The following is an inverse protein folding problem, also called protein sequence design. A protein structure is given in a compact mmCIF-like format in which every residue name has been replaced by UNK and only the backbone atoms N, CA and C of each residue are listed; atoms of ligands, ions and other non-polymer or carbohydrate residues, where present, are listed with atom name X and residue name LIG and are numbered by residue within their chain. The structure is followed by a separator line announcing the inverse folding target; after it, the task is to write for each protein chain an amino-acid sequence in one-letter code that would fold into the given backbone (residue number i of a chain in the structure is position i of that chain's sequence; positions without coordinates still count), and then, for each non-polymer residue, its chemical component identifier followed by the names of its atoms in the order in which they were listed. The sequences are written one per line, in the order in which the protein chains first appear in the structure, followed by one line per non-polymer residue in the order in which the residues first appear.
data_IF_185619531457
#
_entry.id   IF_185619531457
#
_cell.length_a   1.000
_cell.length_b   1.000
_cell.length_c   1.000
_cell.angle_alpha   90.00
_cell.angle_beta   90.00
_cell.angle_gamma   90.00
#
_symmetry.space_group_name_H-M   'P 1'
#
loop_
_entity.id
_entity.type
_entity.pdbx_description
1 polymer ?
#
# COMPACT_ATOMS: atom_id res chain seq x y z
N UNK A 1 34.18 32.28 62.95
CA UNK A 1 32.51 32.57 62.51
C UNK A 1 32.78 32.48 61.25
N UNK A 2 33.58 31.48 60.11
CA UNK A 2 33.04 31.85 58.65
C UNK A 2 33.54 31.11 58.05
N UNK A 3 33.83 29.86 57.68
CA UNK A 3 34.22 28.68 57.49
C UNK A 3 32.87 27.62 57.53
N UNK A 4 32.57 27.57 58.01
CA UNK A 4 31.20 26.27 58.18
C UNK A 4 29.84 27.03 56.95
N UNK A 5 29.83 28.14 57.19
CA UNK A 5 28.92 28.89 56.18
C UNK A 5 29.02 28.47 54.41
N UNK A 6 30.20 28.72 54.51
CA UNK A 6 30.94 28.38 52.66
C UNK A 6 31.05 26.61 52.50
N UNK A 7 31.07 25.61 53.30
CA UNK A 7 30.97 24.55 52.89
C UNK A 7 29.28 24.26 52.97
N UNK A 8 28.24 24.77 53.30
CA UNK A 8 26.97 24.46 53.49
C UNK A 8 26.05 25.02 52.14
N UNK A 9 27.11 26.08 51.72
CA UNK A 9 26.39 26.55 50.28
C UNK A 9 26.79 26.12 49.07
N UNK A 10 27.47 25.20 49.19
CA UNK A 10 28.62 25.09 47.98
C UNK A 10 27.76 23.19 47.77
N UNK A 11 27.25 22.21 49.28
CA UNK A 11 26.63 21.33 49.13
C UNK A 11 25.01 21.26 48.08
N UNK A 12 24.63 22.55 48.44
CA UNK A 12 23.43 23.01 47.51
C UNK A 12 23.36 23.27 46.98
N UNK A 13 24.32 23.82 46.30
CA UNK A 13 24.50 24.30 44.60
C UNK A 13 24.45 22.71 44.19
N UNK A 14 25.50 22.53 44.86
CA UNK A 14 26.25 20.45 43.65
C UNK A 14 24.75 19.53 43.79
N UNK A 15 24.15 19.41 45.20
CA UNK A 15 23.15 19.13 44.98
C UNK A 15 21.87 19.01 43.77
N UNK A 16 21.51 20.70 43.58
CA UNK A 16 20.34 21.11 42.65
C UNK A 16 20.89 21.23 41.39
N UNK A 17 22.38 21.03 41.13
CA UNK A 17 23.01 20.77 39.60
C UNK A 17 22.86 19.09 39.33
N UNK A 18 22.59 18.13 40.05
CA UNK A 18 22.52 16.98 40.17
C UNK A 18 20.94 16.57 39.91
N UNK A 19 19.90 17.09 40.70
CA UNK A 19 18.78 17.22 40.30
C UNK A 19 18.50 17.68 38.53
N UNK A 20 18.62 18.67 38.14
CA UNK A 20 18.98 19.26 36.96
C UNK A 20 19.05 18.40 35.84
N UNK A 21 20.47 17.63 35.88
CA UNK A 21 21.27 16.75 34.85
C UNK A 21 19.95 15.70 35.13
N UNK A 22 19.69 15.06 35.81
CA UNK A 22 18.52 13.44 36.12
C UNK A 22 16.91 14.17 35.48
N UNK A 23 16.64 15.80 35.65
CA UNK A 23 15.22 15.75 35.02
C UNK A 23 15.40 16.50 33.29
N UNK A 24 17.14 16.75 32.97
CA UNK A 24 17.02 16.56 31.48
C UNK A 24 17.26 15.78 30.52
N UNK A 25 17.98 14.46 31.37
CA UNK A 25 18.15 13.43 31.32
C UNK A 25 16.74 12.56 30.53
N UNK A 26 15.54 12.65 31.67
CA UNK A 26 14.65 11.97 31.80
C UNK A 26 13.31 12.31 30.11
N UNK A 27 14.35 13.88 30.45
CA UNK A 27 12.98 14.74 29.03
C UNK A 27 13.15 14.16 27.70
N UNK A 28 14.77 14.13 27.44
CA UNK A 28 14.80 13.06 26.07
C UNK A 28 14.79 11.70 25.58
N UNK A 29 14.12 11.41 27.13
CA UNK A 29 14.04 9.92 26.58
C UNK A 29 12.15 10.01 26.19
N UNK A 30 11.82 11.05 25.99
CA UNK A 30 9.86 10.84 25.93
C UNK A 30 9.56 11.00 24.56
N UNK A 31 10.90 11.81 23.68
CA UNK A 31 10.38 11.46 22.50
C UNK A 31 10.65 10.81 21.14
N UNK A 32 10.03 9.56 21.59
CA UNK A 32 10.22 8.35 20.76
C UNK A 32 9.14 7.62 20.83
N UNK A 33 7.85 8.06 20.80
CA UNK A 33 6.51 7.15 20.39
C UNK A 33 5.71 8.43 19.33
N UNK A 34 5.95 8.26 18.03
CA UNK A 34 5.13 8.92 16.99
C UNK A 34 4.45 7.83 16.42
N UNK A 35 3.11 8.03 16.99
CA UNK A 35 2.29 7.34 16.05
C UNK A 35 2.70 6.57 14.70
N UNK A 36 2.81 5.16 14.55
CA UNK A 36 3.68 4.69 13.72
C UNK A 36 1.88 3.80 12.92
N UNK A 37 1.26 5.27 13.15
CA UNK A 37 -0.19 4.64 12.57
C UNK A 37 -0.53 4.45 11.24
N UNK A 38 -0.84 3.30 10.30
CA UNK A 38 -1.09 3.32 8.95
C UNK A 38 -1.91 4.27 8.57
N UNK A 39 -2.04 4.69 7.33
CA UNK A 39 -3.35 6.20 6.90
C UNK A 39 -4.06 5.31 6.27
N UNK A 40 -3.68 4.26 5.81
CA UNK A 40 -4.61 3.39 4.86
C UNK A 40 -5.36 2.60 6.15
N UNK A 41 -6.62 2.27 5.42
CA UNK A 41 -7.64 0.73 6.45
C UNK A 41 -6.87 -0.15 6.73
N UNK A 42 -6.79 -0.41 8.00
CA UNK A 42 -6.31 -1.85 8.54
C UNK A 42 -6.37 -2.98 8.16
N UNK A 43 -6.28 -3.85 7.55
CA UNK A 43 -6.83 -5.05 7.57
C UNK A 43 -6.01 -6.13 7.98
N UNK A 44 -4.83 -6.11 8.85
CA UNK A 44 -4.31 -7.17 9.67
C UNK A 44 -5.39 -8.04 9.98
N UNK A 45 -5.48 -9.29 10.01
CA UNK A 45 -5.74 -10.33 10.61
C UNK A 45 -7.21 -10.76 9.99
N UNK A 46 -7.23 -9.90 8.47
CA UNK A 46 -8.32 -10.40 7.61
C UNK A 46 -8.45 -11.99 7.18
N UNK A 47 -10.03 -12.23 6.98
CA UNK A 47 -10.14 -13.54 6.91
C UNK A 47 -10.46 -13.81 5.47
N UNK A 48 -10.52 -12.51 4.26
CA UNK A 48 -10.68 -12.70 3.21
C UNK A 48 -9.18 -12.29 2.43
N UNK A 49 -9.56 -12.09 1.15
CA UNK A 49 -8.41 -11.78 0.45
C UNK A 49 -6.91 -12.23 0.53
N UNK A 50 -6.85 -13.27 0.93
CA UNK A 50 -6.06 -14.36 1.16
C UNK A 50 -4.78 -14.26 0.33
N UNK A 51 -5.21 -14.07 -1.07
CA UNK A 51 -4.41 -14.55 -2.43
C UNK A 51 -4.75 -14.42 -3.73
N UNK A 52 -3.86 -14.96 -4.70
CA UNK A 52 -4.68 -15.16 -5.79
C UNK A 52 -3.94 -16.48 -6.50
N UNK A 53 -4.59 -17.16 -7.80
CA UNK A 53 -3.66 -17.43 -8.44
C UNK A 53 -4.35 -17.68 -9.98
N UNK A 54 -3.76 -16.47 -10.33
CA UNK A 54 -4.26 -16.09 -12.02
C UNK A 54 -3.12 -16.11 -13.08
N UNK A 55 -3.61 -16.36 -14.49
CA UNK A 55 -2.70 -16.48 -15.66
C UNK A 55 -2.45 -14.68 -15.56
N UNK A 56 -1.36 -14.62 -16.04
CA UNK A 56 -1.34 -13.39 -16.52
C UNK A 56 -1.33 -12.81 -18.13
N UNK A 57 -0.46 -11.99 -18.54
CA UNK A 57 -0.69 -11.58 -20.11
C UNK A 57 -0.15 -12.60 -20.70
N UNK A 58 1.25 -13.12 -20.22
CA UNK A 58 1.83 -14.27 -21.46
C UNK A 58 1.58 -15.52 -20.85
N UNK A 59 -0.05 -15.89 -20.08
CA UNK A 59 -0.24 -17.13 -19.56
C UNK A 59 0.22 -17.77 -18.06
N UNK A 60 1.40 -17.42 -17.78
CA UNK A 60 1.91 -17.69 -16.85
C UNK A 60 1.21 -17.89 -15.33
N UNK A 61 0.89 -18.75 -14.72
CA UNK A 61 0.13 -18.25 -13.46
C UNK A 61 0.93 -17.65 -12.48
N UNK A 62 0.31 -16.78 -12.02
CA UNK A 62 0.93 -15.73 -10.77
C UNK A 62 0.10 -16.00 -9.51
N UNK A 63 0.74 -15.87 -8.24
CA UNK A 63 0.29 -16.12 -7.05
C UNK A 63 1.07 -15.11 -6.33
N UNK A 64 0.82 -14.68 -5.00
CA UNK A 64 1.65 -13.93 -3.97
C UNK A 64 2.91 -14.26 -3.99
N UNK A 65 3.33 -15.62 -4.06
CA UNK A 65 4.70 -16.32 -3.79
C UNK A 65 5.35 -15.74 -4.49
N UNK A 66 5.11 -15.68 -6.07
CA UNK A 66 6.28 -14.50 -7.13
C UNK A 66 6.53 -13.37 -6.69
N UNK A 67 6.23 -12.82 -6.00
CA UNK A 67 6.50 -11.77 -5.67
C UNK A 67 6.93 -11.45 -3.96
N UNK A 68 7.23 -12.42 -3.45
CA UNK A 68 7.44 -12.68 -2.02
C UNK A 68 9.35 -11.59 -1.83
N UNK A 69 9.27 -10.66 -0.92
CA UNK A 69 10.11 -9.37 0.13
C UNK A 69 9.68 -8.58 -0.35
N UNK A 70 8.42 -8.54 -1.26
CA UNK A 70 8.27 -6.80 -2.06
C UNK A 70 7.03 -6.80 -1.56
N UNK A 71 6.49 -5.61 -1.35
CA UNK A 71 5.16 -4.74 -0.94
C UNK A 71 4.21 -5.24 -2.37
N UNK A 72 2.92 -5.66 -2.32
CA UNK A 72 2.20 -6.37 -3.21
C UNK A 72 1.07 -5.48 -3.33
N UNK A 73 0.32 -4.47 -4.18
CA UNK A 73 -0.53 -3.91 -4.61
C UNK A 73 -1.40 -4.63 -5.18
N UNK A 74 -2.64 -4.85 -4.89
CA UNK A 74 -3.85 -5.68 -5.97
C UNK A 74 -4.96 -4.70 -6.21
N UNK A 75 -5.26 -4.27 -7.35
CA UNK A 75 -5.89 -3.71 -7.77
C UNK A 75 -6.88 -3.86 -8.97
N UNK A 76 -8.04 -4.14 -8.61
CA UNK A 76 -9.11 -4.67 -9.67
C UNK A 76 -9.86 -3.50 -10.42
N UNK A 77 -9.94 -3.55 -11.75
CA UNK A 77 -10.08 -2.52 -13.09
C UNK A 77 -9.89 -3.06 -14.25
N UNK A 78 -10.67 -2.56 -15.41
CA UNK A 78 -10.61 -1.98 -16.73
C UNK A 78 -9.49 -1.55 -17.59
N UNK A 79 -9.58 -1.43 -18.25
CA UNK A 79 -8.80 -0.26 -19.49
C UNK A 79 -9.35 0.87 -19.75
N UNK A 80 -10.74 0.76 -20.65
CA UNK A 80 -11.77 1.48 -20.97
C UNK A 80 -12.12 2.08 -19.47
N UNK A 81 -12.21 2.24 -18.49
CA UNK A 81 -12.11 3.04 -17.10
C UNK A 81 -11.71 4.42 -17.42
N UNK A 82 -12.50 5.32 -17.80
CA UNK A 82 -12.04 6.59 -18.20
C UNK A 82 -11.45 7.67 -16.97
N UNK A 83 -11.59 7.23 -16.12
CA UNK A 83 -10.80 8.23 -14.29
C UNK A 83 -10.36 7.15 -13.47
N UNK A 84 -10.68 6.97 -12.92
CA UNK A 84 -10.17 5.61 -11.37
C UNK A 84 -9.51 4.88 -11.74
N UNK A 85 -9.18 3.79 -13.23
CA UNK A 85 -7.93 3.08 -13.11
C UNK A 85 -6.82 4.13 -14.03
N UNK A 86 -6.58 4.99 -14.77
CA UNK A 86 -5.28 5.25 -14.95
C UNK A 86 -5.19 6.18 -14.27
N UNK A 87 -5.56 7.33 -13.17
CA UNK A 87 -5.42 7.81 -11.65
C UNK A 87 -4.62 6.96 -10.94
N UNK A 88 -5.12 5.95 -10.70
CA UNK A 88 -4.48 4.69 -9.46
C UNK A 88 -3.31 4.10 -9.83
N UNK A 89 -2.96 4.04 -11.06
CA UNK A 89 -1.89 3.72 -11.65
C UNK A 89 -0.50 4.58 -11.71
N UNK A 90 -1.31 5.84 -12.10
CA UNK A 90 -0.28 7.06 -12.16
C UNK A 90 0.19 7.54 -10.35
N UNK A 91 -1.18 7.46 -9.78
CA UNK A 91 -0.54 7.30 -8.59
C UNK A 91 0.21 6.57 -7.73
N UNK A 92 0.44 5.07 -7.99
CA UNK A 92 1.17 3.95 -7.87
C UNK A 92 2.83 4.14 -8.17
N UNK A 93 2.70 4.54 -9.36
CA UNK A 93 3.69 4.70 -10.14
C UNK A 93 4.59 5.73 -9.39
N UNK A 94 3.82 7.29 -9.01
CA UNK A 94 4.65 7.98 -8.64
C UNK A 94 5.05 7.91 -7.27
N UNK A 95 4.32 7.00 -6.49
CA UNK A 95 4.87 6.49 -4.68
C UNK A 95 6.11 5.24 -5.47
N UNK A 96 6.18 4.50 -6.40
CA UNK A 96 7.56 3.81 -6.51
C UNK A 96 8.40 5.00 -7.05
N UNK A 97 8.29 6.28 -7.71
CA UNK A 97 9.75 7.06 -7.67
C UNK A 97 9.71 7.87 -6.31
N UNK A 98 8.57 7.89 -5.82
CA UNK A 98 9.13 8.97 -4.37
C UNK A 98 9.80 7.87 -3.48
N UNK A 99 9.71 6.83 -3.74
CA UNK A 99 10.29 5.24 -2.52
C UNK A 99 11.86 5.60 -3.28
N UNK A 100 12.21 5.68 -4.52
CA UNK A 100 13.48 5.41 -5.21
C UNK A 100 13.98 3.98 -5.48
N UNK A 101 14.76 3.72 -4.65
CA UNK A 101 15.45 2.20 -5.05
C UNK A 101 14.61 1.81 -3.90
N UNK A 102 13.49 1.72 -2.79
CA UNK A 102 12.39 1.21 -2.53
C UNK A 102 11.18 1.26 -2.75
N UNK A 103 10.97 1.67 -4.20
CA UNK A 103 10.10 1.44 -5.25
C UNK A 103 10.17 -0.01 -6.08
N UNK A 104 11.61 -0.61 -6.29
CA UNK A 104 11.39 -1.79 -6.52
C UNK A 104 10.94 -2.69 -5.51
N UNK A 105 11.03 -2.66 -4.29
CA UNK A 105 10.51 -3.71 -3.60
C UNK A 105 8.31 -3.62 -3.65
N UNK A 106 7.93 -2.60 -4.44
CA UNK A 106 6.94 -2.47 -4.57
C UNK A 106 6.27 -3.32 -5.75
N UNK A 107 5.21 -3.72 -5.61
CA UNK A 107 4.98 -4.28 -7.39
C UNK A 107 3.21 -4.34 -7.22
N UNK A 108 2.95 -3.51 -8.35
CA UNK A 108 1.60 -3.98 -8.54
C UNK A 108 0.87 -4.56 -9.66
N UNK A 109 0.12 -5.15 -9.42
CA UNK A 109 -0.79 -6.00 -10.09
C UNK A 109 -1.67 -5.92 -10.03
N UNK A 110 -2.27 -5.54 -11.38
CA UNK A 110 -3.69 -4.98 -11.85
C UNK A 110 -4.62 -6.23 -12.07
N UNK A 111 -5.92 -6.23 -11.91
CA UNK A 111 -6.59 -7.58 -12.35
C UNK A 111 -7.58 -6.92 -12.87
N UNK A 112 -7.82 -7.79 -14.05
CA UNK A 112 -9.22 -7.25 -15.29
C UNK A 112 -10.16 -7.51 -14.86
N UNK A 113 -11.66 -6.56 -14.61
CA UNK A 113 -13.11 -7.01 -14.45
C UNK A 113 -13.45 -7.45 -15.87
N UNK A 114 -12.84 -7.03 -16.69
CA UNK A 114 -13.43 -7.17 -18.44
C UNK A 114 -12.58 -7.66 -18.99
N UNK A 115 -12.41 -8.68 -19.19
CA UNK A 115 -11.40 -10.11 -19.53
C UNK A 115 -11.94 -10.13 -21.27
N UNK A 116 -13.18 -9.76 -22.04
CA UNK A 116 -13.31 -9.90 -22.91
C UNK A 116 -13.09 -8.93 -23.99
N UNK A 117 -12.59 -7.80 -23.23
CA UNK A 117 -12.40 -6.34 -23.99
C UNK A 117 -10.84 -6.44 -23.62
N UNK A 118 -10.76 -6.80 -22.67
CA UNK A 118 -9.13 -6.75 -21.98
C UNK A 118 -7.79 -7.60 -22.89
N UNK A 119 -7.52 -7.84 -23.61
CA UNK A 119 -7.06 -8.83 -24.34
C UNK A 119 -5.02 -8.96 -23.62
N UNK A 120 -4.47 -9.30 -23.84
CA UNK A 120 -3.10 -9.52 -23.42
C UNK A 120 -2.46 -8.49 -24.01
N UNK A 121 -2.63 -8.08 -25.30
CA UNK A 121 -1.90 -6.81 -26.30
C UNK A 121 -2.68 -6.16 -25.49
N UNK A 122 -3.70 -5.45 -25.70
CA UNK A 122 -4.47 -4.14 -24.77
C UNK A 122 -3.63 -4.06 -23.46
N UNK A 123 -3.88 -5.02 -22.67
CA UNK A 123 -2.82 -4.56 -21.31
C UNK A 123 -1.75 -4.42 -21.56
N UNK A 124 -1.20 -5.14 -22.08
CA UNK A 124 0.28 -4.71 -22.22
C UNK A 124 0.34 -3.60 -22.62
N UNK A 125 0.03 -2.93 -24.06
CA UNK A 125 0.46 -1.87 -24.10
C UNK A 125 0.03 -0.51 -23.02
N UNK A 126 -1.34 -0.97 -21.95
CA UNK A 126 -1.98 -0.16 -21.34
C UNK A 126 -0.99 -0.14 -20.31
N UNK A 127 -0.29 -1.42 -19.33
CA UNK A 127 0.26 -1.26 -18.10
C UNK A 127 1.98 -0.59 -18.75
N UNK A 128 2.33 -0.63 -19.72
CA UNK A 128 3.59 -0.02 -20.49
C UNK A 128 3.50 1.05 -20.50
N UNK A 129 2.13 2.21 -20.59
CA UNK A 129 1.66 3.42 -20.37
C UNK A 129 2.10 4.21 -19.32
N UNK A 130 2.21 3.25 -18.17
CA UNK A 130 2.15 4.05 -16.77
C UNK A 130 3.76 2.89 -16.06
N UNK A 131 3.99 1.72 -16.16
CA UNK A 131 5.69 1.17 -15.51
C UNK A 131 5.04 0.05 -16.26
N UNK A 132 6.54 -0.09 -16.92
CA UNK A 132 6.95 -1.67 -17.75
C UNK A 132 6.91 -3.00 -16.83
N UNK A 133 7.17 -2.84 -14.91
CA UNK A 133 7.28 -3.36 -14.28
C UNK A 133 5.74 -3.81 -13.64
N UNK A 134 4.62 -3.75 -13.73
CA UNK A 134 3.43 -3.56 -13.70
C UNK A 134 3.04 -4.93 -13.70
N UNK A 135 2.22 -5.50 -13.51
CA UNK A 135 1.63 -6.71 -13.82
C UNK A 135 0.25 -6.99 -14.06
N UNK A 136 -0.14 -7.40 -15.30
CA UNK A 136 -1.75 -7.39 -15.27
C UNK A 136 -2.31 -8.91 -15.76
N UNK A 137 -3.35 -9.63 -14.85
CA UNK A 137 -4.16 -10.45 -14.58
C UNK A 137 -5.39 -11.04 -15.95
N UNK A 138 -5.40 -11.61 -16.35
CA UNK A 138 -6.58 -11.83 -17.49
C UNK A 138 -7.45 -13.38 -16.81
N UNK A 139 -7.85 -13.33 -15.81
CA UNK A 139 -8.47 -14.66 -15.12
C UNK A 139 -10.06 -14.59 -16.38
N UNK A 140 -10.47 -15.90 -16.56
CA UNK A 140 -11.64 -16.71 -17.11
C UNK A 140 -12.85 -15.91 -16.36
N UNK A 141 -14.04 -15.48 -16.73
CA UNK A 141 -15.16 -15.13 -16.42
C UNK A 141 -15.52 -15.80 -15.07
N UNK A 142 -14.95 -17.29 -14.75
CA UNK A 142 -15.39 -18.29 -13.74
C UNK A 142 -14.12 -17.91 -13.13
N UNK A 143 -13.41 -18.02 -13.17
CA UNK A 143 -12.12 -17.36 -12.21
C UNK A 143 -12.40 -16.39 -11.51
N UNK A 144 -12.38 -14.89 -13.07
CA UNK A 144 -12.94 -13.42 -11.96
C UNK A 144 -13.76 -13.78 -10.92
N UNK A 145 -15.00 -13.99 -11.29
CA UNK A 145 -16.08 -14.29 -9.84
C UNK A 145 -15.65 -14.58 -8.88
N UNK A 146 -14.63 -16.18 -8.92
CA UNK A 146 -14.46 -16.20 -7.73
C UNK A 146 -12.98 -15.25 -7.05
N UNK A 147 -12.00 -15.33 -7.82
CA UNK A 147 -11.24 -14.34 -6.84
C UNK A 147 -12.07 -12.47 -6.62
N UNK A 148 -12.89 -12.26 -6.97
CA UNK A 148 -13.64 -10.93 -6.80
C UNK A 148 -14.55 -11.37 -5.85
N UNK A 149 -15.12 -12.47 -5.42
CA UNK A 149 -15.87 -12.47 -4.04
C UNK A 149 -14.95 -12.78 -3.26
N UNK A 150 -13.88 -13.79 -3.31
CA UNK A 150 -12.65 -13.86 -2.08
C UNK A 150 -12.58 -12.28 -1.54
N UNK A 151 -12.01 -11.81 -2.77
CA UNK A 151 -11.29 -10.26 -2.42
C UNK A 151 -12.64 -8.95 -1.84
N UNK A 152 -13.83 -9.85 -1.88
CA UNK A 152 -15.28 -9.23 -1.77
C UNK A 152 -14.91 -7.64 -2.37
N UNK A 153 -14.95 -8.05 -3.65
CA UNK A 153 -14.86 -7.08 -4.90
C UNK A 153 -16.24 -6.84 -5.74
N UNK A 154 -17.13 -6.19 -5.56
CA UNK A 154 -18.24 -6.01 -6.65
C UNK A 154 -17.63 -5.74 -7.81
N UNK A 155 -18.15 -6.29 -9.31
CA UNK A 155 -18.20 -5.72 -10.64
C UNK A 155 -19.21 -5.90 -11.18
N UNK A 156 -19.96 -5.17 -11.94
CA UNK A 156 -20.96 -5.32 -12.81
C UNK A 156 -20.76 -4.84 -14.33
N UNK A 157 -21.20 -5.34 -16.02
CA UNK A 157 -21.37 -4.83 -16.51
C UNK A 157 -22.61 -3.27 -17.05
N UNK A 158 -22.42 -2.08 -17.41
CA UNK A 158 -23.68 -1.26 -17.05
C UNK A 158 -23.69 -0.84 -18.93
N UNK A 159 -25.00 -1.50 -19.38
CA UNK A 159 -24.99 -1.14 -20.66
C UNK A 159 -24.91 0.31 -21.09
N UNK A 160 -24.11 1.21 -21.81
CA UNK A 160 -23.96 2.30 -22.54
C UNK A 160 -25.36 2.62 -23.34
N UNK A 161 -24.98 3.90 -24.27
CA UNK A 161 -26.17 4.44 -24.99
C UNK A 161 -25.84 3.85 -26.30
N UNK A 162 -25.41 2.78 -26.63
CA UNK A 162 -25.48 1.87 -27.97
C UNK A 162 -25.63 0.58 -27.74
N UNK A 163 -26.30 -0.34 -28.55
CA UNK A 163 -26.61 -1.84 -28.55
C UNK A 163 -25.17 -2.47 -27.85
N UNK A 164 -24.20 -1.76 -28.64
CA UNK A 164 -23.25 -2.62 -28.86
C UNK A 164 -21.76 -1.98 -27.40
N UNK A 165 -21.83 -0.58 -26.75
CA UNK A 165 -21.22 0.27 -25.88
C UNK A 165 -21.84 -0.25 -24.56
N UNK A 166 -20.67 -0.45 -23.28
CA UNK A 166 -20.79 -0.58 -22.20
C UNK A 166 -20.09 -0.14 -20.92
N UNK A 167 -20.17 0.25 -19.89
CA UNK A 167 -18.64 0.13 -18.89
C UNK A 167 -18.86 -0.60 -18.12
N UNK A 168 -17.99 -0.84 -17.04
CA UNK A 168 -18.03 -1.75 -15.85
C UNK A 168 -18.11 -0.66 -14.54
N UNK A 169 -19.23 -0.81 -14.01
CA UNK A 169 -18.53 -0.59 -12.65
C UNK A 169 -18.08 -1.62 -11.83
N UNK A 170 -17.10 -1.40 -10.96
CA UNK A 170 -16.65 -2.18 -9.72
C UNK A 170 -16.16 -1.13 -8.60
N UNK A 171 -15.58 -2.12 -7.98
CA UNK A 171 -14.79 -1.86 -5.95
C UNK A 171 -13.50 -1.10 -6.78
N UNK A 172 -13.74 0.46 -6.20
CA UNK A 172 -12.82 1.41 -6.32
C UNK A 172 -11.58 1.55 -5.18
N UNK A 173 -10.43 1.11 -5.42
CA UNK A 173 -9.66 0.19 -4.10
C UNK A 173 -8.56 -0.52 -4.07
N UNK A 174 -7.72 -0.20 -3.52
CA UNK A 174 -6.13 -1.73 -3.61
C UNK A 174 -5.82 -2.26 -2.16
N UNK A 175 -5.77 -3.69 -2.43
CA UNK A 175 -5.28 -4.28 -1.35
C UNK A 175 -4.00 -4.36 -1.26
N UNK A 176 -3.28 -3.89 -0.12
CA UNK A 176 -2.06 -3.58 -0.19
C UNK A 176 -1.27 -5.15 0.67
N UNK A 177 -0.50 -5.76 0.53
CA UNK A 177 0.27 -7.08 1.05
C UNK A 177 1.66 -6.69 1.46
N UNK A 178 2.29 -6.86 2.89
CA UNK A 178 3.34 -7.12 3.33
C UNK A 178 4.27 -8.10 2.39
N UNK A 179 5.41 -7.90 2.55
CA UNK A 179 6.42 -8.70 2.00
C UNK A 179 6.42 -10.21 2.65
N UNK A 180 6.18 -10.43 3.32
CA UNK A 180 5.48 -11.75 3.70
C UNK A 180 4.35 -12.24 2.85
N UNK A 181 3.67 -11.77 2.57
CA UNK A 181 2.50 -11.96 1.76
C UNK A 181 0.87 -11.84 2.52
N UNK A 182 1.13 -11.56 3.61
CA UNK A 182 0.21 -10.85 4.47
C UNK A 182 -1.21 -9.85 3.94
N UNK A 183 -2.09 -9.69 3.69
CA UNK A 183 -3.03 -8.70 3.59
C UNK A 183 -2.98 -7.62 5.00
N UNK A 184 -2.69 -6.21 4.56
CA UNK A 184 -2.35 -5.38 5.52
C UNK A 184 -3.21 -4.23 5.92
N UNK A 185 -3.39 -3.74 4.63
CA UNK A 185 -3.90 -2.75 4.27
C UNK A 185 -4.83 -2.36 2.87
N UNK A 186 -5.69 -1.61 3.11
CA UNK A 186 -6.77 -1.19 2.19
C UNK A 186 -6.57 0.15 1.70
N UNK A 187 -6.23 0.60 0.51
CA UNK A 187 -6.15 1.97 -0.14
C UNK A 187 -7.61 2.47 -0.78
N UNK A 188 -7.94 3.46 -0.27
CA UNK A 188 -9.36 3.89 -1.14
C UNK A 188 -9.19 4.89 -2.23
N UNK A 189 -9.57 4.95 -3.38
CA UNK A 189 -9.17 5.84 -4.46
C UNK A 189 -9.36 7.51 -3.74
N UNK A 190 -8.27 7.81 -4.42
CA UNK A 190 -8.14 8.96 -3.66
C UNK A 190 -7.33 9.43 -2.66
N UNK A 191 -6.65 8.39 -2.34
CA UNK A 191 -5.47 8.13 -0.90
C UNK A 191 -4.14 9.48 -1.64
N UNK A 192 -3.84 10.46 -0.89
CA UNK A 192 -2.60 10.82 -1.10
C UNK A 192 -1.05 9.79 -1.69
N UNK A 193 -1.12 10.55 -2.59
CA UNK A 193 0.77 9.96 -2.68
C UNK A 193 1.40 9.88 -1.18
N UNK A 194 1.79 10.78 -0.81
CA UNK A 194 2.63 11.20 0.44
C UNK A 194 1.94 9.69 1.62
N UNK A 195 0.75 9.73 2.17
CA UNK A 195 -0.37 9.11 2.57
C UNK A 195 0.11 6.88 2.29
N UNK A 196 0.03 6.70 0.58
CA UNK A 196 0.52 5.67 0.34
C UNK A 196 1.87 5.16 0.79
N UNK A 197 3.05 6.38 0.38
CA UNK A 197 4.51 6.50 0.45
C UNK A 197 4.79 5.85 2.20
N UNK A 198 4.24 6.46 2.85
CA UNK A 198 4.32 5.95 4.29
C UNK A 198 3.81 4.72 4.81
N UNK A 199 2.83 4.39 4.44
CA UNK A 199 2.19 3.08 5.03
C UNK A 199 3.17 2.04 3.99
N UNK A 200 3.53 2.48 2.73
CA UNK A 200 4.35 1.17 2.54
C UNK A 200 5.47 1.01 3.17
N UNK A 201 6.44 2.39 3.51
CA UNK A 201 7.48 2.60 3.99
C UNK A 201 7.52 1.97 5.45
N UNK A 202 6.66 1.75 6.04
CA UNK A 202 6.12 1.16 7.37
C UNK A 202 5.92 0.02 7.31
N UNK A 203 5.37 -0.68 6.04
CA UNK A 203 5.55 -2.16 5.62
C UNK A 203 6.31 -2.55 4.92
N UNK A 204 7.55 -2.00 4.45
CA UNK A 204 8.60 -2.14 4.03
C UNK A 204 9.89 -2.55 5.66
N UNK A 205 9.49 -1.78 6.42
CA UNK A 205 10.09 -1.65 7.48
C UNK A 205 9.67 -2.30 8.58
N UNK A 206 8.73 -3.60 8.68
CA UNK A 206 8.43 -4.79 8.91
C UNK A 206 7.46 -4.56 10.30
N UNK A 207 6.30 -3.37 10.53
CA UNK A 207 5.53 -2.41 11.10
C UNK A 207 3.65 -3.25 10.24
#
# INVERSE_FOLDING_TARGET
MGLMQYVYAAWRCALRWRWLVWVSLGALALSGCGDRAFRQIDLTGADYARGFSLPDINGDTRTLKDFAGRVVVVFFGFVQCPDVCPTTLSEWQQVRQALGSDGERVQVVFVTVDPQRDTPEVLRAYMQSFDPSFVALVPDAPTLRKVADEYKVFYRQVDGPTPTSYTMEHTAGAYIYDPSGALRLYARYGASVESLVQDVQLLLGGH
#
